data_IF_811501089673
#
_entry.id   IF_811501089673
#
_cell.length_a   1.000
_cell.length_b   1.000
_cell.length_c   1.000
_cell.angle_alpha   90.00
_cell.angle_beta   90.00
_cell.angle_gamma   90.00
#
_symmetry.space_group_name_H-M   'P 1'
#
loop_
_entity.id
_entity.type
_entity.pdbx_description
1 polymer ?
#
# COMPACT_ATOMS: atom_id res chain seq x y z
N UNK A 1 1.67 13.85 -18.57
CA UNK A 1 1.56 14.34 -17.31
C UNK A 1 1.52 15.89 -17.41
N UNK A 2 1.78 16.43 -18.39
CA UNK A 2 1.88 18.23 -18.66
C UNK A 2 0.66 18.74 -19.41
N UNK A 3 -0.22 17.74 -19.57
CA UNK A 3 -1.94 17.98 -19.56
C UNK A 3 -2.50 18.22 -18.35
N UNK A 4 -2.10 17.26 -17.20
CA UNK A 4 -2.84 17.59 -16.06
C UNK A 4 -2.42 19.00 -14.93
N UNK A 5 -1.01 19.07 -15.29
CA UNK A 5 -0.19 20.15 -14.76
C UNK A 5 -0.53 21.43 -14.45
N UNK A 6 -0.66 21.57 -16.14
CA UNK A 6 -1.21 22.71 -16.94
C UNK A 6 -3.17 22.88 -16.54
N UNK A 7 -3.40 21.98 -15.97
CA UNK A 7 -5.14 22.16 -15.87
C UNK A 7 -5.14 22.67 -14.34
N UNK A 8 -6.23 23.26 -13.66
CA UNK A 8 -6.80 24.04 -12.55
C UNK A 8 -7.40 22.65 -11.39
N UNK A 9 -6.35 21.65 -11.56
CA UNK A 9 -7.10 20.37 -10.87
C UNK A 9 -6.13 19.66 -9.46
N UNK A 10 -6.17 20.42 -8.61
CA UNK A 10 -4.95 20.40 -7.35
C UNK A 10 -4.96 18.93 -7.32
N UNK A 11 -6.13 17.79 -6.80
CA UNK A 11 -6.29 16.71 -6.21
C UNK A 11 -5.41 15.75 -7.40
N UNK A 12 -5.30 16.14 -8.51
CA UNK A 12 -4.69 15.60 -9.55
C UNK A 12 -3.16 16.10 -9.98
N UNK A 13 -2.56 17.35 -9.77
CA UNK A 13 -1.26 17.74 -9.57
C UNK A 13 -0.92 16.88 -8.06
N UNK A 14 -1.41 16.85 -7.29
CA UNK A 14 -0.71 15.68 -6.14
C UNK A 14 -0.93 14.36 -6.33
N UNK A 15 -1.29 13.81 -7.12
CA UNK A 15 -1.50 12.54 -7.33
C UNK A 15 -0.23 12.25 -8.87
N UNK A 16 0.05 13.41 -9.71
CA UNK A 16 0.92 13.39 -10.71
C UNK A 16 2.17 13.60 -9.92
N UNK A 17 2.11 13.85 -8.39
CA UNK A 17 3.56 14.36 -7.76
C UNK A 17 4.09 13.11 -7.47
N UNK A 18 2.98 12.73 -6.65
CA UNK A 18 3.54 10.72 -6.36
C UNK A 18 3.68 10.25 -7.16
N UNK A 19 3.34 9.49 -8.36
CA UNK A 19 3.80 9.27 -9.03
C UNK A 19 5.44 9.33 -9.79
N UNK A 20 5.70 10.58 -10.03
CA UNK A 20 6.94 10.90 -10.21
C UNK A 20 7.57 10.18 -8.65
N UNK A 21 7.70 10.68 -7.48
CA UNK A 21 8.06 10.38 -6.62
C UNK A 21 8.40 8.79 -6.14
N UNK A 22 7.53 8.27 -6.94
CA UNK A 22 7.66 6.57 -6.87
C UNK A 22 8.11 5.99 -8.13
N UNK A 23 8.25 6.62 -9.14
CA UNK A 23 8.81 6.34 -10.55
C UNK A 23 10.28 5.05 -10.23
N UNK A 24 10.77 5.79 -9.19
CA UNK A 24 12.16 4.54 -8.85
C UNK A 24 12.13 3.48 -8.70
N UNK A 25 11.07 3.15 -7.90
CA UNK A 25 10.39 2.21 -7.19
C UNK A 25 9.38 1.50 -8.15
N UNK A 26 8.51 1.95 -9.08
CA UNK A 26 7.88 1.30 -9.77
C UNK A 26 8.57 0.45 -10.99
N UNK A 27 10.03 1.54 -11.52
CA UNK A 27 10.90 0.87 -12.73
C UNK A 27 11.46 -0.38 -11.97
N UNK A 28 11.93 -0.01 -10.55
CA UNK A 28 12.59 -1.18 -10.10
C UNK A 28 11.78 -2.54 -9.81
N UNK A 29 10.49 -2.08 -9.60
CA UNK A 29 9.78 -3.18 -9.52
C UNK A 29 9.25 -4.53 -10.85
N UNK A 30 9.57 -3.29 -12.12
CA UNK A 30 9.48 -4.02 -13.56
C UNK A 30 10.57 -4.58 -13.62
N UNK A 31 12.08 -4.23 -13.24
CA UNK A 31 13.34 -5.03 -14.16
C UNK A 31 13.68 -5.31 -13.26
N UNK A 32 13.79 -5.64 -11.58
CA UNK A 32 14.46 -6.53 -10.92
C UNK A 32 13.59 -7.81 -10.83
N UNK A 33 14.01 -8.94 -10.93
CA UNK A 33 13.24 -10.26 -9.88
C UNK A 33 12.40 -10.17 -8.84
N UNK A 34 12.59 -9.23 -7.91
CA UNK A 34 12.45 -9.49 -7.07
C UNK A 34 11.07 -8.67 -6.39
N UNK A 35 10.32 -9.64 -6.01
CA UNK A 35 8.46 -9.15 -5.13
C UNK A 35 8.48 -8.68 -4.26
N UNK A 36 7.42 -7.48 -3.60
CA UNK A 36 7.16 -7.60 -2.45
C UNK A 36 5.76 -8.47 -2.18
N UNK A 37 5.67 -9.30 -2.82
CA UNK A 37 4.27 -10.62 -3.22
C UNK A 37 4.37 -10.76 -1.39
N UNK A 38 5.39 -11.28 -0.98
CA UNK A 38 5.16 -11.90 0.81
C UNK A 38 4.82 -11.09 1.41
N UNK A 39 5.38 -10.10 1.77
CA UNK A 39 5.05 -8.99 2.66
C UNK A 39 3.46 -8.39 2.16
N UNK A 40 3.38 -8.08 0.91
CA UNK A 40 1.74 -7.53 0.41
C UNK A 40 0.78 -8.94 1.14
N UNK A 41 1.35 -10.20 1.20
CA UNK A 41 0.25 -11.66 1.67
C UNK A 41 0.15 -11.01 3.14
N UNK A 42 1.35 -11.03 4.05
CA UNK A 42 1.14 -10.60 5.39
C UNK A 42 0.19 -9.48 5.04
N UNK A 43 0.38 -8.47 5.39
CA UNK A 43 -0.54 -6.74 5.60
C UNK A 43 -1.63 -7.55 5.38
N UNK A 44 -2.08 -8.37 4.00
CA UNK A 44 -3.53 -8.67 3.54
C UNK A 44 -4.11 -9.94 4.88
N UNK A 45 -3.55 -10.63 5.06
CA UNK A 45 -3.90 -11.14 6.46
C UNK A 45 -4.00 -10.00 7.54
N UNK A 46 -2.88 -9.83 7.86
CA UNK A 46 -3.50 -9.23 8.80
C UNK A 46 -4.66 -8.04 9.09
N UNK A 47 -4.92 -7.10 7.49
CA UNK A 47 -5.64 -6.39 7.57
C UNK A 47 -7.16 -7.27 7.34
N UNK A 48 -7.19 -8.35 7.23
CA UNK A 48 -8.82 -9.40 7.13
C UNK A 48 -8.99 -9.80 8.46
N UNK A 49 -7.88 -10.27 9.54
CA UNK A 49 -8.17 -10.66 10.75
C UNK A 49 -8.98 -9.06 11.39
N UNK A 50 -7.96 -7.92 10.76
CA UNK A 50 -8.76 -6.25 11.74
C UNK A 50 -10.16 -6.20 10.77
N UNK A 51 -10.36 -6.73 10.10
CA UNK A 51 -11.67 -6.59 9.43
C UNK A 51 -12.91 -7.27 9.86
N UNK A 52 -12.15 -8.84 9.98
CA UNK A 52 -13.35 -9.66 11.09
C UNK A 52 -13.37 -9.18 12.07
N UNK A 53 -12.88 -8.31 12.76
CA UNK A 53 -12.79 -7.85 14.07
C UNK A 53 -13.51 -6.60 14.17
N UNK A 54 -14.15 -5.66 13.03
CA UNK A 54 -14.82 -4.67 12.78
C UNK A 54 -13.55 -3.22 13.26
N UNK A 55 -12.55 -3.83 12.97
CA UNK A 55 -11.33 -2.95 13.75
C UNK A 55 -10.94 -3.01 15.21
N UNK A 56 -11.50 -3.33 15.93
CA UNK A 56 -11.23 -3.25 17.09
C UNK A 56 -10.20 -4.22 17.86
N UNK A 57 -9.14 -4.57 17.44
CA UNK A 57 -7.93 -5.16 17.32
C UNK A 57 -6.77 -4.49 17.69
N UNK A 58 -6.88 -4.05 19.09
CA UNK A 58 -5.31 -3.79 19.49
C UNK A 58 -4.10 -4.70 19.31
N UNK A 59 -3.21 -4.39 19.20
CA UNK A 59 -1.80 -4.91 19.11
C UNK A 59 -2.32 -6.28 20.26
N UNK A 60 -2.30 -6.56 20.87
CA UNK A 60 -2.08 -7.55 21.86
C UNK A 60 -3.51 -8.37 20.95
N UNK A 61 -4.19 -8.26 20.90
CA UNK A 61 -5.84 -9.31 20.74
C UNK A 61 -4.50 -9.36 18.95
N UNK A 62 -4.68 -8.64 18.18
CA UNK A 62 -4.41 -8.76 16.67
C UNK A 62 -2.90 -10.18 16.81
N UNK A 63 -2.03 -9.83 17.55
CA UNK A 63 -0.68 -10.58 18.09
C UNK A 63 -1.16 -12.17 18.24
N UNK A 64 -1.92 -12.06 18.86
CA UNK A 64 -2.96 -13.58 19.66
C UNK A 64 -3.40 -13.91 18.06
N UNK A 65 -3.96 -13.70 17.52
CA UNK A 65 -5.33 -13.84 16.50
C UNK A 65 -3.86 -14.23 14.90
N UNK A 66 -2.94 -13.65 15.41
CA UNK A 66 -2.08 -14.02 14.21
C UNK A 66 -1.17 -15.29 14.68
N UNK A 67 -0.85 -15.49 15.83
CA UNK A 67 0.02 -16.43 16.13
C UNK A 67 -1.00 -17.63 16.44
N UNK A 68 -1.69 -17.47 17.40
CA UNK A 68 -3.20 -18.97 17.33
C UNK A 68 -3.77 -19.60 16.08
N UNK A 69 -3.72 -18.65 15.10
CA UNK A 69 -4.54 -18.69 14.17
C UNK A 69 -4.01 -19.76 12.66
#
# INVERSE_FOLDING_TARGET
>A
MAQARSADLPHLHSFCHGLELDRAAVNAGLTLPWSNGRTKGINTRTKKIMRQMHGRAGFDLLRHRILLQ
#
